data_IF_749659727599
#
_entry.id   IF_749659727599
#
_cell.length_a   1.000
_cell.length_b   1.000
_cell.length_c   1.000
_cell.angle_alpha   90.00
_cell.angle_beta   90.00
_cell.angle_gamma   90.00
#
_symmetry.space_group_name_H-M   'P 1'
#
loop_
_entity.id
_entity.type
_entity.pdbx_description
1 polymer ?
#
# COMPACT_ATOMS: atom_id res chain seq x y z
N UNK A 1 7.93 2.70 15.78
CA UNK A 1 8.50 2.73 15.34
C UNK A 1 9.40 3.20 14.14
N UNK A 2 10.36 3.46 14.17
CA UNK A 2 10.87 4.32 13.19
C UNK A 2 10.81 4.31 12.08
N UNK A 3 10.90 5.59 10.93
CA UNK A 3 10.46 5.53 9.50
C UNK A 3 11.24 4.25 8.79
N UNK A 4 12.50 4.33 8.95
CA UNK A 4 13.04 3.44 8.13
C UNK A 4 12.74 2.09 8.19
N UNK A 5 12.88 1.48 9.48
CA UNK A 5 12.00 0.24 9.81
C UNK A 5 11.04 0.15 9.33
N UNK A 6 9.84 0.78 9.21
CA UNK A 6 8.71 0.58 8.43
C UNK A 6 8.45 0.38 7.02
N UNK A 7 9.76 1.30 6.40
CA UNK A 7 9.78 1.18 4.79
C UNK A 7 11.12 -0.01 4.73
N UNK A 8 11.58 -0.65 5.57
CA UNK A 8 12.55 -1.94 5.19
C UNK A 8 11.11 -2.77 5.38
N UNK A 9 10.06 -2.71 6.65
CA UNK A 9 8.97 -3.71 6.59
C UNK A 9 7.86 -3.70 5.38
N UNK A 10 7.67 -2.82 4.98
CA UNK A 10 6.72 -2.90 3.45
C UNK A 10 7.57 -3.15 2.51
N UNK A 11 8.75 -3.55 2.05
CA UNK A 11 9.60 -3.50 1.19
C UNK A 11 9.74 -5.15 1.64
N UNK A 12 10.23 -5.46 2.47
CA UNK A 12 10.53 -7.04 3.20
C UNK A 12 9.65 -7.73 2.82
N UNK A 13 8.23 -7.83 2.90
CA UNK A 13 6.91 -8.06 2.93
C UNK A 13 6.33 -8.38 0.91
N UNK A 14 6.53 -6.96 0.62
CA UNK A 14 6.33 -7.05 -0.64
C UNK A 14 4.81 -6.75 -1.29
N UNK A 15 4.63 -6.84 -0.21
CA UNK A 15 2.42 -6.47 -0.59
C UNK A 15 2.02 -5.86 0.67
N UNK A 16 1.42 -4.67 -0.10
CA UNK A 16 0.54 -3.59 0.66
C UNK A 16 -0.77 -4.18 0.14
N UNK A 17 -1.76 -5.14 1.19
CA UNK A 17 -2.90 -4.94 1.08
C UNK A 17 -3.77 -3.75 0.95
N UNK A 18 -4.73 -3.06 -0.12
CA UNK A 18 -5.68 -2.32 0.03
C UNK A 18 -7.00 -2.19 0.52
N UNK A 19 -7.31 -2.27 1.74
CA UNK A 19 -8.36 -2.52 2.51
C UNK A 19 -9.23 -1.54 2.30
N UNK A 20 -11.15 -2.36 1.47
CA UNK A 20 -11.97 -1.51 1.33
C UNK A 20 -13.17 -2.67 1.63
N UNK A 21 -13.94 -2.05 2.89
CA UNK A 21 -15.07 -2.89 3.42
C UNK A 21 -16.34 -1.58 3.54
N UNK A 22 -17.85 -2.71 3.92
CA UNK A 22 -18.70 -1.74 3.63
C UNK A 22 -19.25 -1.29 5.26
N UNK A 23 -18.54 -2.00 5.97
CA UNK A 23 -19.00 -1.56 7.19
C UNK A 23 -17.36 -1.91 7.97
N UNK A 24 -17.01 -1.27 9.20
CA UNK A 24 -16.24 -1.56 10.27
C UNK A 24 -16.07 -2.71 10.87
N UNK A 25 -17.08 -3.68 10.97
CA UNK A 25 -16.91 -4.60 11.41
C UNK A 25 -15.86 -6.18 10.38
N UNK A 26 -16.68 -5.55 8.85
CA UNK A 26 -16.19 -6.29 7.80
C UNK A 26 -15.30 -6.24 7.51
N UNK A 27 -14.28 -4.78 7.55
CA UNK A 27 -12.73 -4.33 7.85
C UNK A 27 -12.32 -5.22 8.99
N UNK A 28 -12.55 -5.32 10.31
CA UNK A 28 -11.83 -6.35 11.30
C UNK A 28 -11.62 -7.81 10.95
N UNK A 29 -12.98 -8.15 9.86
CA UNK A 29 -12.84 -9.64 9.60
C UNK A 29 -11.64 -9.93 8.39
N UNK A 30 -12.05 -9.12 7.36
CA UNK A 30 -10.72 -9.15 5.89
C UNK A 30 -9.41 -8.75 6.91
N UNK A 31 -9.44 -7.69 7.63
CA UNK A 31 -8.04 -7.28 8.14
C UNK A 31 -7.02 -8.97 8.74
N UNK A 32 -7.76 -9.41 9.79
CA UNK A 32 -7.69 -10.49 10.55
C UNK A 32 -7.24 -11.97 9.49
N UNK A 33 -8.00 -11.80 8.18
CA UNK A 33 -8.29 -13.18 6.87
C UNK A 33 -6.57 -12.80 6.76
N UNK A 34 -6.47 -11.52 6.43
CA UNK A 34 -5.16 -11.19 5.36
C UNK A 34 -4.27 -11.55 6.32
N UNK A 35 -4.09 -10.91 7.78
CA UNK A 35 -3.51 -11.80 8.56
C UNK A 35 -3.03 -13.16 8.50
N UNK A 36 -4.16 -13.62 8.79
CA UNK A 36 -3.87 -15.63 8.68
C UNK A 36 -3.48 -16.15 7.68
N UNK A 37 -3.47 -15.10 6.12
CA UNK A 37 -2.80 -15.34 5.37
C UNK A 37 -0.88 -15.38 5.56
N UNK A 38 -0.50 -14.78 6.96
CA UNK A 38 0.79 -14.16 6.64
C UNK A 38 1.22 -12.47 6.40
N UNK A 39 0.43 -11.79 6.22
CA UNK A 39 0.47 -10.68 5.56
C UNK A 39 0.33 -9.61 7.14
N UNK A 40 1.77 -9.06 7.37
CA UNK A 40 1.93 -8.61 8.76
C UNK A 40 1.88 -7.05 7.81
N UNK A 41 1.33 -6.38 7.17
CA UNK A 41 1.08 -4.60 6.33
C UNK A 41 -0.50 -4.97 6.05
N UNK A 42 -1.24 -3.67 6.02
CA UNK A 42 -2.59 -3.57 5.95
C UNK A 42 -2.64 -1.65 5.25
N UNK A 43 -3.20 -1.24 4.07
CA UNK A 43 -3.58 -0.23 4.22
C UNK A 43 -5.00 -0.54 4.15
N UNK A 44 -5.30 0.58 5.40
CA UNK A 44 -7.07 0.80 5.89
C UNK A 44 -7.28 1.99 4.51
N UNK A 45 -8.40 1.77 3.74
CA UNK A 45 -8.48 3.11 3.16
C UNK A 45 -9.61 3.99 4.09
N UNK A 46 -9.71 5.30 3.59
CA UNK A 46 -10.99 6.12 4.14
C UNK A 46 -12.10 5.80 3.28
N UNK A 47 -12.38 4.91 2.65
CA UNK A 47 -13.33 4.56 1.75
C UNK A 47 -14.55 4.10 2.95
N UNK A 48 -13.68 3.42 3.75
CA UNK A 48 -14.31 2.60 4.68
C UNK A 48 -15.33 3.20 5.64
N UNK A 49 -16.43 2.76 6.34
CA UNK A 49 -17.06 3.37 7.41
C UNK A 49 -17.13 3.40 8.34
N UNK A 50 -16.08 4.58 9.06
CA UNK A 50 -15.43 4.56 10.10
C UNK A 50 -14.10 4.16 10.52
N UNK A 51 -13.45 4.38 9.38
CA UNK A 51 -11.85 4.12 9.03
C UNK A 51 -10.96 4.19 10.09
N UNK A 52 -11.29 5.39 10.43
CA UNK A 52 -9.87 6.05 11.82
C UNK A 52 -10.31 5.15 12.74
N UNK A 53 -11.73 4.85 13.34
CA UNK A 53 -11.92 3.69 14.38
C UNK A 53 -11.61 2.42 14.17
N UNK A 54 -11.50 1.83 12.91
CA UNK A 54 -11.20 0.92 12.65
C UNK A 54 -9.59 0.65 12.65
N UNK A 55 -8.55 1.75 12.27
CA UNK A 55 -7.29 2.24 12.39
C UNK A 55 -7.02 1.68 13.79
N UNK A 56 -7.56 2.52 14.79
CA UNK A 56 -7.38 2.52 15.93
C UNK A 56 -7.29 1.16 16.55
N UNK A 57 -8.33 0.50 16.43
CA UNK A 57 -8.77 -0.94 17.26
C UNK A 57 -7.45 -1.46 16.69
N UNK A 58 -7.25 -1.50 15.28
CA UNK A 58 -6.62 -2.59 14.36
C UNK A 58 -5.21 -2.14 14.94
N UNK A 59 -4.53 -1.10 15.53
CA UNK A 59 -3.27 -0.69 16.14
C UNK A 59 -3.03 -1.42 17.48
N UNK A 60 -4.28 -1.48 18.54
CA UNK A 60 -4.49 -1.99 19.71
C UNK A 60 -4.71 -3.25 19.97
N UNK A 61 -4.85 -3.84 19.37
CA UNK A 61 -5.30 -5.33 19.16
C UNK A 61 -4.40 -5.95 18.31
N UNK A 62 -4.23 -5.28 16.90
CA UNK A 62 -3.00 -6.25 16.40
C UNK A 62 -1.62 -5.56 16.14
N UNK A 63 -0.80 -5.43 17.30
CA UNK A 63 0.56 -4.78 17.15
C UNK A 63 1.77 -5.13 16.46
N UNK A 64 1.20 -6.81 15.69
CA UNK A 64 1.65 -7.82 14.96
C UNK A 64 1.94 -6.75 13.34
N UNK A 65 0.80 -6.37 13.08
CA UNK A 65 0.34 -5.58 11.66
C UNK A 65 0.61 -4.15 11.50
N UNK A 66 1.48 -3.99 10.62
CA UNK A 66 1.43 -2.54 10.22
C UNK A 66 0.58 -1.88 9.55
N UNK A 67 -0.35 -1.04 10.12
CA UNK A 67 -1.20 -0.34 9.75
C UNK A 67 -0.94 1.27 8.98
N UNK A 68 -1.41 1.33 7.57
CA UNK A 68 -1.75 1.96 7.01
C UNK A 68 -3.12 2.68 6.52
N UNK A 69 -2.20 4.25 6.67
CA UNK A 69 -4.02 4.88 6.04
C UNK A 69 -3.90 4.98 4.82
N UNK A 70 -5.02 4.73 3.57
CA UNK A 70 -4.95 4.39 2.46
C UNK A 70 -5.83 5.80 1.92
N UNK A 71 -5.94 6.06 1.20
CA UNK A 71 -7.10 7.35 0.17
C UNK A 71 -7.48 8.44 0.98
N UNK A 72 -6.19 9.26 1.81
CA UNK A 72 -5.79 10.28 2.14
C UNK A 72 -5.67 11.54 1.24
N UNK A 73 -6.41 12.47 1.11
CA UNK A 73 -6.81 13.42 0.44
C UNK A 73 -5.82 14.66 0.66
N UNK A 74 -5.92 14.79 2.06
CA UNK A 74 -5.73 16.33 2.63
C UNK A 74 -4.64 16.08 3.52
N UNK A 75 -3.74 16.63 4.03
CA UNK A 75 -2.89 17.04 5.24
C UNK A 75 -3.52 16.97 6.41
N UNK A 76 -5.06 17.32 6.70
CA UNK A 76 -5.98 17.47 8.00
C UNK A 76 -5.97 15.73 8.26
N UNK A 77 -6.43 14.84 7.30
CA UNK A 77 -6.75 13.29 7.43
C UNK A 77 -6.06 13.00 7.60
N UNK A 78 -4.81 12.90 7.16
CA UNK A 78 -3.40 12.36 7.02
C UNK A 78 -3.27 12.47 8.90
N UNK A 79 -3.31 14.15 9.47
CA UNK A 79 -2.88 14.06 11.08
C UNK A 79 -3.54 13.07 11.81
N UNK A 80 -5.30 12.97 11.36
CA UNK A 80 -5.99 12.19 12.25
C UNK A 80 -5.49 11.06 12.39
N UNK A 81 -5.57 10.51 11.00
CA UNK A 81 -4.82 8.94 10.81
C UNK A 81 -3.61 8.67 11.97
N UNK A 82 -2.21 9.61 11.74
CA UNK A 82 -1.20 9.39 12.37
C UNK A 82 -1.55 9.48 13.44
N UNK A 83 -2.81 10.47 14.19
CA UNK A 83 -2.79 10.71 15.91
C UNK A 83 -3.80 8.90 15.90
N UNK A 84 -4.12 8.35 15.31
CA UNK A 84 -5.31 6.64 15.64
C UNK A 84 -4.01 5.84 15.03
N UNK A 85 -2.80 6.12 15.20
CA UNK A 85 -1.63 5.12 14.81
C UNK A 85 -1.97 4.41 14.09
N UNK A 86 -1.56 5.08 12.46
CA UNK A 86 -1.22 4.84 10.95
C UNK A 86 0.69 5.21 11.23
N UNK A 87 0.74 3.75 11.09
CA UNK A 87 2.44 4.22 10.74
C UNK A 87 3.05 4.25 9.08
N UNK A 88 2.09 4.41 8.36
CA UNK A 88 2.46 4.77 6.72
C UNK A 88 0.93 5.72 5.83
N UNK A 89 1.21 6.40 5.12
CA UNK A 89 0.33 7.00 4.34
C UNK A 89 0.30 7.33 3.40
N UNK A 90 -0.91 6.64 2.26
CA UNK A 90 -0.67 6.29 1.15
C UNK A 90 -1.84 7.21 0.41
N UNK A 91 -2.32 7.85 -0.75
CA UNK A 91 -3.18 8.55 -1.48
C UNK A 91 -3.03 8.17 -2.71
N UNK A 92 -4.42 8.20 -3.55
CA UNK A 92 -4.03 7.96 -4.64
C UNK A 92 -3.94 9.06 -5.54
N UNK A 93 -3.22 10.33 -5.25
CA UNK A 93 -3.26 11.64 -5.96
C UNK A 93 -1.62 11.78 -5.07
N UNK A 94 -1.40 12.86 -5.84
CA UNK A 94 -0.33 13.97 -5.14
C UNK A 94 -0.86 15.15 -4.48
N UNK A 95 -0.85 15.20 -3.34
CA UNK A 95 -0.38 16.80 -2.55
C UNK A 95 0.47 16.97 -1.89
N UNK A 96 1.31 17.88 -1.86
CA UNK A 96 2.84 17.90 -1.41
C UNK A 96 2.23 18.22 -0.02
N UNK A 97 1.77 18.94 0.34
CA UNK A 97 1.13 19.50 2.11
C UNK A 97 1.03 18.46 2.66
N UNK A 98 0.23 16.96 2.10
CA UNK A 98 0.54 15.76 2.79
C UNK A 98 1.40 15.03 2.86
N UNK A 99 2.77 14.97 2.25
CA UNK A 99 4.03 14.48 2.44
C UNK A 99 4.80 15.52 3.21
N UNK A 100 4.72 16.67 3.44
CA UNK A 100 5.51 17.84 4.47
C UNK A 100 4.77 17.72 5.94
N UNK A 101 3.55 17.18 5.85
CA UNK A 101 2.62 16.74 6.88
C UNK A 101 2.86 15.44 7.81
N UNK A 102 3.44 14.49 6.89
CA UNK A 102 3.85 13.32 6.99
C UNK A 102 4.94 13.40 7.80
N UNK A 103 5.85 14.03 6.64
CA UNK A 103 7.22 14.10 7.47
C UNK A 103 7.62 14.84 8.90
N UNK A 104 6.86 16.09 9.08
CA UNK A 104 6.72 16.61 10.61
C UNK A 104 6.36 15.72 11.28
N UNK A 105 5.83 14.18 11.39
CA UNK A 105 5.74 13.75 12.35
C UNK A 105 6.33 12.06 11.92
N UNK A 106 7.23 12.38 11.31
CA UNK A 106 8.44 10.93 10.34
C UNK A 106 7.55 9.78 10.01
N UNK A 107 6.57 9.80 9.35
CA UNK A 107 6.02 8.67 8.71
C UNK A 107 6.11 8.67 7.68
N UNK A 108 6.74 7.33 6.94
CA UNK A 108 6.54 6.99 5.62
C UNK A 108 5.12 7.58 4.50
N UNK A 109 5.74 8.30 3.66
CA UNK A 109 4.49 8.50 2.93
C UNK A 109 4.32 8.10 1.26
N UNK A 110 3.29 7.78 0.78
CA UNK A 110 3.34 6.96 -0.71
C UNK A 110 2.04 7.72 -1.56
N UNK A 111 2.67 9.04 -2.21
CA UNK A 111 1.68 9.50 -2.74
C UNK A 111 1.41 8.97 -3.97
N UNK A 112 0.00 9.33 -4.42
CA UNK A 112 0.19 8.67 -5.86
C UNK A 112 -0.11 9.32 -7.40
N UNK A 113 0.59 9.28 -8.30
CA UNK A 113 0.92 9.71 -9.48
C UNK A 113 1.24 8.89 -10.52
N UNK A 114 0.95 9.23 -12.18
CA UNK A 114 1.00 8.46 -12.95
C UNK A 114 1.73 8.69 -13.93
N UNK A 115 1.88 10.14 -14.41
CA UNK A 115 3.16 10.67 -15.02
C UNK A 115 4.13 10.97 -14.88
N UNK A 116 5.12 10.50 -15.40
CA UNK A 116 7.10 11.05 -15.08
C UNK A 116 6.74 12.18 -14.39
N UNK A 117 6.04 13.30 -14.44
CA UNK A 117 5.93 14.60 -14.32
C UNK A 117 5.64 14.55 -13.00
N UNK A 118 4.55 14.04 -11.96
CA UNK A 118 4.09 14.07 -11.11
C UNK A 118 5.23 13.20 -10.08
N UNK A 119 5.51 11.97 -10.95
CA UNK A 119 6.32 11.18 -10.18
C UNK A 119 7.49 11.98 -9.49
N UNK A 120 7.99 12.89 -10.20
CA UNK A 120 9.43 13.69 -9.84
C UNK A 120 9.26 14.32 -9.31
N UNK A 121 7.93 15.26 -8.96
CA UNK A 121 7.69 16.19 -8.30
C UNK A 121 7.22 15.43 -6.89
N UNK A 122 6.42 14.37 -6.53
CA UNK A 122 6.33 13.69 -5.53
C UNK A 122 7.56 13.02 -5.18
N UNK A 123 8.49 12.87 -5.77
CA UNK A 123 9.72 12.55 -5.16
C UNK A 123 10.75 13.74 -4.48
N UNK A 124 10.72 14.68 -5.47
CA UNK A 124 11.31 15.93 -5.29
C UNK A 124 10.89 16.93 -3.59
N UNK A 125 9.56 16.82 -3.66
CA UNK A 125 8.94 16.89 -2.58
C UNK A 125 9.13 15.59 -0.94
N UNK A 126 9.59 14.82 -1.35
CA UNK A 126 10.57 13.99 -0.23
C UNK A 126 9.26 12.89 -0.06
N UNK A 127 8.54 12.04 -1.55
CA UNK A 127 7.72 11.03 -1.42
C UNK A 127 9.07 9.65 -0.92
N UNK A 128 8.78 9.15 0.00
CA UNK A 128 9.50 8.45 0.43
C UNK A 128 9.59 6.72 -0.61
N UNK A 129 8.38 6.79 -1.14
CA UNK A 129 7.89 5.56 -2.17
C UNK A 129 6.46 6.32 -3.09
N UNK A 130 6.65 6.18 -4.41
CA UNK A 130 5.71 6.78 -5.33
C UNK A 130 4.35 5.50 -5.74
N UNK A 131 3.16 5.48 -5.30
CA UNK A 131 2.16 4.79 -5.86
C UNK A 131 1.76 5.13 -6.82
N UNK A 132 2.15 4.27 -8.08
CA UNK A 132 2.13 4.79 -9.48
C UNK A 132 0.20 4.04 -9.60
N UNK A 133 -0.88 4.83 -9.89
CA UNK A 133 -1.75 4.87 -9.91
C UNK A 133 -3.02 5.20 -11.08
N UNK A 134 -3.48 5.01 -11.29
CA UNK A 134 -4.00 3.46 -12.12
C UNK A 134 -2.68 2.90 -12.54
N UNK A 135 -2.30 1.84 -12.26
CA UNK A 135 -1.40 1.65 -13.21
C UNK A 135 -1.52 0.59 -14.51
N UNK A 136 -2.50 0.32 -14.18
CA UNK A 136 -3.32 -0.76 -15.53
C UNK A 136 -3.17 0.03 -16.46
N UNK A 137 -3.96 1.37 -16.30
CA UNK A 137 -5.08 2.41 -17.39
C UNK A 137 -3.65 2.60 -18.32
N UNK A 138 -2.11 2.80 -17.73
CA UNK A 138 -1.06 3.00 -18.60
C UNK A 138 -0.56 1.17 -19.20
N UNK A 139 -0.85 0.62 -19.17
CA UNK A 139 -0.23 -0.54 -19.94
C UNK A 139 0.09 -1.71 -18.41
N UNK A 140 0.46 -1.26 -17.36
CA UNK A 140 0.67 -1.79 -15.99
C UNK A 140 1.76 -1.84 -15.77
N UNK A 141 2.88 -3.62 -15.92
CA UNK A 141 3.67 -3.56 -15.10
C UNK A 141 4.95 -3.22 -16.61
N UNK A 142 4.62 -3.41 -17.96
CA UNK A 142 5.59 -2.51 -19.01
C UNK A 142 5.84 -0.93 -18.87
N UNK A 143 4.57 -0.32 -17.96
CA UNK A 143 4.51 0.89 -18.04
C UNK A 143 5.45 0.88 -17.02
N UNK A 144 5.52 0.22 -15.74
CA UNK A 144 6.55 0.64 -14.75
C UNK A 144 7.91 0.53 -14.78
N UNK A 145 8.11 -0.73 -15.90
CA UNK A 145 9.65 -0.53 -16.93
C UNK A 145 10.28 0.85 -17.28
N UNK A 146 9.17 1.12 -18.24
CA UNK A 146 9.61 2.18 -18.85
C UNK A 146 9.57 3.61 -17.87
N UNK A 147 8.99 3.67 -16.68
CA UNK A 147 8.93 4.42 -15.78
C UNK A 147 10.64 4.23 -15.14
N UNK A 148 10.94 2.98 -14.45
CA UNK A 148 11.99 3.02 -13.72
C UNK A 148 13.18 2.73 -14.72
N UNK A 149 13.28 2.45 -16.38
CA UNK A 149 14.29 2.99 -16.87
C UNK A 149 15.25 4.28 -16.70
N UNK A 150 14.41 5.71 -16.95
CA UNK A 150 15.00 6.97 -16.57
C UNK A 150 15.23 7.01 -15.13
N UNK A 151 14.19 6.79 -14.16
CA UNK A 151 13.87 7.03 -12.64
C UNK A 151 14.46 5.86 -11.82
N UNK A 152 15.66 4.88 -12.07
CA UNK A 152 15.71 4.25 -11.29
C UNK A 152 16.05 4.01 -9.88
N UNK A 153 16.40 5.30 -9.47
CA UNK A 153 16.06 6.02 -7.99
C UNK A 153 14.97 6.16 -7.37
N UNK A 154 14.28 6.19 -8.43
CA UNK A 154 12.42 6.27 -7.00
C UNK A 154 11.99 5.18 -7.05
N UNK A 155 11.76 4.59 -5.73
CA UNK A 155 10.96 3.34 -5.52
C UNK A 155 9.30 3.99 -5.60
N UNK A 156 9.12 2.55 -6.59
CA UNK A 156 7.99 2.75 -7.15
C UNK A 156 6.56 1.41 -6.38
N UNK A 157 5.69 1.97 -5.99
CA UNK A 157 4.69 0.58 -5.80
C UNK A 157 3.45 0.78 -6.72
N UNK A 158 3.13 -0.05 -7.57
CA UNK A 158 2.16 -0.60 -8.80
C UNK A 158 0.98 -0.57 -7.65
N UNK A 159 -0.49 0.07 -8.04
CA UNK A 159 -1.81 -0.41 -7.71
C UNK A 159 -2.84 0.18 -9.20
N UNK A 160 -3.78 -0.88 -9.01
CA UNK A 160 -4.11 -0.80 -9.84
C UNK A 160 -4.11 -2.05 -11.31
N UNK A 161 -4.58 -3.07 -11.46
CA UNK A 161 -5.00 -4.08 -12.41
C UNK A 161 -3.46 -4.76 -12.01
N UNK A 162 -3.11 -5.08 -10.41
CA UNK A 162 -2.10 -6.37 -9.98
C UNK A 162 -3.39 -7.12 -9.51
N UNK A 163 -2.96 -8.54 -9.97
CA UNK A 163 -2.89 -9.82 -9.69
C UNK A 163 -2.21 -11.08 -9.67
N UNK A 164 -3.28 -12.15 -9.29
CA UNK A 164 -2.45 -12.95 -9.10
C UNK A 164 -1.25 -13.33 -10.42
N UNK A 165 -2.26 -13.07 -11.24
CA UNK A 165 -1.50 -13.58 -13.28
C UNK A 165 -0.32 -12.27 -13.25
N UNK A 166 -0.31 -11.16 -12.83
CA UNK A 166 0.51 -9.89 -13.39
C UNK A 166 1.42 -9.96 -12.06
N UNK A 167 1.42 -10.04 -10.62
CA UNK A 167 2.22 -9.82 -9.40
C UNK A 167 3.84 -9.81 -10.24
N UNK A 168 4.07 -10.92 -10.84
CA UNK A 168 5.62 -11.54 -11.22
C UNK A 168 5.88 -10.40 -11.95
N UNK A 169 5.64 -10.25 -13.11
CA UNK A 169 5.61 -9.10 -14.30
C UNK A 169 6.08 -7.58 -13.53
N UNK A 170 5.19 -7.43 -12.59
CA UNK A 170 5.30 -6.17 -11.75
C UNK A 170 6.53 -5.93 -11.13
N UNK A 171 7.12 -7.26 -10.37
CA UNK A 171 8.12 -7.33 -9.69
C UNK A 171 9.51 -7.43 -10.25
N UNK A 172 9.42 -8.06 -11.79
CA UNK A 172 10.31 -8.14 -12.65
C UNK A 172 10.70 -6.71 -13.28
N UNK A 173 9.49 -5.69 -13.64
CA UNK A 173 9.70 -4.44 -13.45
C UNK A 173 10.16 -3.45 -12.51
N UNK A 174 10.62 -4.08 -11.32
CA UNK A 174 11.44 -3.43 -10.42
C UNK A 174 10.40 -2.64 -9.27
N UNK A 175 9.05 -3.21 -9.06
CA UNK A 175 8.22 -2.79 -7.87
C UNK A 175 9.10 -3.00 -6.77
N UNK A 176 8.85 -1.89 -5.59
CA UNK A 176 9.29 -1.63 -5.09
C UNK A 176 8.24 -2.68 -3.66
N UNK A 177 6.70 -2.59 -3.97
CA UNK A 177 5.92 -3.78 -3.27
C UNK A 177 5.16 -3.88 -4.09
N UNK A 178 3.79 -4.84 -3.87
CA UNK A 178 2.60 -4.61 -4.85
C UNK A 178 1.61 -4.15 -4.08
N UNK A 179 0.98 -3.07 -4.38
CA UNK A 179 -0.68 -2.85 -4.00
C UNK A 179 -1.35 -3.30 -4.77
N UNK A 180 -2.48 -4.09 -4.02
CA UNK A 180 -3.04 -5.18 -4.19
C UNK A 180 -4.37 -4.89 -3.54
N UNK A 181 -5.44 -4.19 -4.62
CA UNK A 181 -7.02 -4.39 -4.36
C UNK A 181 -7.51 -5.42 -4.14
N UNK A 182 -8.84 -5.18 -4.74
CA UNK A 182 -9.91 -6.57 -5.15
C UNK A 182 -9.54 -7.83 -5.44
N UNK A 183 -8.26 -7.60 -6.06
CA UNK A 183 -7.81 -9.48 -6.59
C UNK A 183 -7.64 -10.19 -5.33
N UNK A 184 -7.27 -9.36 -4.23
CA UNK A 184 -6.95 -9.72 -2.75
C UNK A 184 -8.02 -9.35 -2.04
N UNK A 185 -8.42 -8.20 -1.87
CA UNK A 185 -9.33 -8.45 -0.76
C UNK A 185 -10.73 -7.72 -1.39
N UNK A 186 -11.33 -8.76 -2.02
CA UNK A 186 -12.76 -8.57 -2.36
C UNK A 186 -13.69 -8.53 -1.11
N UNK A 187 -14.43 -7.04 -0.81
CA UNK A 187 -15.12 -7.36 0.21
C UNK A 187 -16.40 -8.38 0.15
N UNK A 188 -17.11 -9.19 -0.89
CA UNK A 188 -17.84 -9.75 -1.38
C UNK A 188 -17.47 -11.49 -0.65
N UNK A 189 -16.08 -11.67 -0.90
CA UNK A 189 -15.63 -12.89 -0.93
C UNK A 189 -15.21 -13.47 0.49
N UNK A 190 -15.71 -14.83 1.18
CA UNK A 190 -15.27 -15.45 2.19
C UNK A 190 -14.05 -15.13 2.77
N UNK A 191 -14.03 -14.85 3.88
CA UNK A 191 -12.68 -14.61 4.62
C UNK A 191 -12.01 -15.55 4.29
N UNK A 192 -11.85 -17.03 4.07
CA UNK A 192 -10.79 -17.71 3.86
C UNK A 192 -10.41 -18.17 2.28
N UNK A 193 -11.31 -17.30 1.61
CA UNK A 193 -10.57 -17.16 0.19
C UNK A 193 -9.45 -15.53 0.29
N UNK A 194 -9.72 -14.94 1.01
CA UNK A 194 -8.80 -13.72 0.95
C UNK A 194 -7.49 -14.06 2.01
N UNK A 195 -7.79 -15.14 2.74
CA UNK A 195 -6.79 -16.14 3.65
C UNK A 195 -5.76 -16.64 2.51
N UNK A 196 -6.34 -17.27 1.78
CA UNK A 196 -5.83 -18.13 0.36
C UNK A 196 -5.19 -16.76 -0.71
N UNK A 197 -5.95 -15.90 -0.97
CA UNK A 197 -4.89 -15.20 -2.07
C UNK A 197 -3.76 -14.29 -1.37
N UNK A 198 -4.15 -14.25 -0.06
CA UNK A 198 -2.98 -13.24 0.68
C UNK A 198 -1.72 -14.66 0.91
N UNK A 199 -1.91 -15.73 1.08
CA UNK A 199 -0.65 -16.77 0.80
C UNK A 199 -0.32 -16.93 -0.81
N UNK A 200 -1.18 -16.95 -1.55
CA UNK A 200 -0.77 -16.88 -2.95
C UNK A 200 0.15 -15.86 -3.44
N UNK A 201 -0.08 -14.67 -2.81
CA UNK A 201 0.89 -13.46 -3.35
C UNK A 201 2.00 -13.72 -2.67
N UNK A 202 2.30 -13.71 -1.50
CA UNK A 202 3.59 -13.87 -0.18
C UNK A 202 4.41 -14.79 -1.00
N UNK A 203 3.70 -15.66 -1.80
CA UNK A 203 4.55 -17.29 -2.53
C UNK A 203 5.24 -16.64 -3.64
N UNK A 204 4.20 -15.73 -3.81
CA UNK A 204 4.99 -14.91 -5.80
C UNK A 204 5.81 -13.54 -5.11
N UNK A 205 6.03 -13.46 -4.09
CA UNK A 205 6.79 -12.40 -3.63
C UNK A 205 8.32 -13.34 -3.23
N UNK A 206 7.56 -14.22 -2.20
CA UNK A 206 9.18 -15.03 -2.02
C UNK A 206 10.02 -15.61 -3.07
N UNK A 207 9.03 -16.19 -4.34
CA UNK A 207 9.98 -17.14 -4.94
C UNK A 207 11.21 -16.11 -6.09
N UNK A 208 10.22 -14.58 -5.94
CA UNK A 208 10.63 -13.74 -7.12
C UNK A 208 12.41 -13.29 -5.70
N UNK A 209 12.01 -13.35 -4.76
CA UNK A 209 13.12 -12.70 -4.33
C UNK A 209 14.70 -14.01 -3.82
N UNK A 210 13.95 -15.44 -4.09
CA UNK A 210 14.94 -16.21 -4.27
C UNK A 210 15.46 -16.69 -5.55
N UNK A 211 15.14 -15.75 -6.30
CA UNK A 211 15.72 -15.64 -7.69
C UNK A 211 16.74 -14.69 -7.87
N UNK A 212 16.53 -13.24 -7.38
CA UNK A 212 17.63 -12.42 -7.10
C UNK A 212 18.58 -12.16 -6.38
#
# INVERSE_FOLDING_TARGET
MQKSAILAALKKIGLVPVLRADSPEQALTLASAIAAGGVTVLEVTMTVPGAIRVMRTLAEQRPDILIGAGTVLDPETARMCILEGAQFVVSPALNIRTIEMCHRYTIPVLPGALTPTEIVTAWQAGADVVKVFPASAMGGAKYLKTLKAPLPQIEMIPTGGVSVATARDFLDAGAFALGVGADLVDPRAAPETVTANAKKYLEIVRAYRAEA
#
